data_IF_520217597332
#
_entry.id   IF_520217597332
#
_cell.length_a   1.000
_cell.length_b   1.000
_cell.length_c   1.000
_cell.angle_alpha   90.00
_cell.angle_beta   90.00
_cell.angle_gamma   90.00
#
_symmetry.space_group_name_H-M   'P 1'
#
loop_
_entity.id
_entity.type
_entity.pdbx_description
1 polymer ?
#
# COMPACT_ATOMS: atom_id res chain seq x y z
N UNK A 1 -27.77 20.65 57.40
CA UNK A 1 -26.43 20.45 56.91
C UNK A 1 -26.17 20.26 55.44
N UNK A 2 -25.11 21.02 55.04
CA UNK A 2 -25.00 21.38 53.83
C UNK A 2 -23.72 21.25 53.31
N UNK A 3 -22.91 19.74 52.56
CA UNK A 3 -21.78 19.74 52.42
C UNK A 3 -21.26 20.36 50.92
N UNK A 4 -20.43 20.98 51.18
CA UNK A 4 -20.05 21.99 50.02
C UNK A 4 -18.93 20.72 49.86
N UNK A 5 -18.59 20.39 48.22
CA UNK A 5 -17.75 19.79 48.15
C UNK A 5 -16.18 20.78 47.53
N UNK A 6 -15.37 20.15 48.36
CA UNK A 6 -13.93 20.84 48.20
C UNK A 6 -13.32 20.40 46.74
N UNK A 7 -13.26 20.91 45.95
CA UNK A 7 -12.24 20.81 44.31
C UNK A 7 -10.99 20.63 45.07
N UNK A 8 -10.08 19.67 45.32
CA UNK A 8 -8.59 20.02 45.30
C UNK A 8 -8.03 20.56 44.38
N UNK A 9 -7.81 21.74 44.34
CA UNK A 9 -6.83 22.84 43.61
C UNK A 9 -5.49 22.26 43.62
N UNK A 10 -4.79 22.06 42.26
CA UNK A 10 -3.61 21.66 42.32
C UNK A 10 -2.84 23.38 42.61
N UNK A 11 -2.17 23.50 43.93
CA UNK A 11 -1.69 24.99 44.37
C UNK A 11 -0.21 24.89 43.65
N UNK A 12 0.29 25.49 42.42
CA UNK A 12 1.51 26.07 41.70
C UNK A 12 1.56 27.46 42.54
N UNK A 13 3.11 27.17 43.09
CA UNK A 13 3.42 28.33 43.48
C UNK A 13 3.50 29.31 42.16
N UNK A 14 3.24 31.07 42.23
CA UNK A 14 3.67 31.91 41.10
C UNK A 14 5.31 31.74 40.86
N UNK A 15 6.54 31.21 41.82
CA UNK A 15 7.43 31.25 40.84
C UNK A 15 7.86 30.38 40.49
N UNK A 16 7.54 28.93 40.65
CA UNK A 16 7.59 27.74 39.90
C UNK A 16 7.26 27.90 38.15
N UNK A 17 6.65 29.04 37.60
CA UNK A 17 6.01 29.17 36.16
C UNK A 17 6.87 30.14 35.88
N UNK A 18 7.34 31.05 36.35
CA UNK A 18 8.73 32.14 36.11
C UNK A 18 9.95 31.18 35.64
N UNK A 19 10.75 31.89 34.38
CA UNK A 19 11.85 31.75 33.51
C UNK A 19 12.80 31.90 34.96
N UNK A 20 13.78 30.71 34.65
CA UNK A 20 14.45 30.36 35.54
C UNK A 20 15.89 31.40 35.51
N UNK A 21 15.71 31.88 34.52
CA UNK A 21 16.46 33.16 34.07
C UNK A 21 16.09 34.60 35.22
N UNK A 22 15.08 35.27 35.38
CA UNK A 22 14.73 35.77 36.49
C UNK A 22 13.94 36.69 35.49
N UNK A 23 13.72 36.45 34.26
CA UNK A 23 13.34 37.80 33.12
C UNK A 23 12.08 38.08 33.32
N UNK A 24 10.80 38.02 34.20
CA UNK A 24 9.51 38.17 34.16
C UNK A 24 8.69 37.61 33.47
N UNK A 25 9.24 36.62 32.86
CA UNK A 25 8.29 35.63 31.46
C UNK A 25 7.77 34.71 32.02
N UNK A 26 7.21 33.68 31.85
CA UNK A 26 6.88 32.36 31.89
C UNK A 26 7.45 31.74 31.58
N UNK A 27 8.67 30.70 32.04
CA UNK A 27 9.47 29.47 31.68
C UNK A 27 7.58 28.07 31.53
N UNK A 28 8.81 27.16 30.68
CA UNK A 28 7.98 25.86 30.91
C UNK A 28 9.01 24.61 30.89
N UNK A 29 8.23 23.66 31.20
CA UNK A 29 9.45 22.31 31.48
C UNK A 29 9.59 21.91 29.93
N UNK A 30 9.49 21.93 28.62
CA UNK A 30 9.89 21.58 27.31
C UNK A 30 11.25 22.82 27.60
N UNK A 31 11.14 23.70 27.59
CA UNK A 31 12.59 24.31 27.34
C UNK A 31 13.32 24.41 28.67
N UNK A 32 13.15 23.64 29.96
CA UNK A 32 13.62 22.91 30.68
C UNK A 32 13.77 24.81 32.11
N UNK A 33 12.74 25.56 32.24
CA UNK A 33 12.01 26.41 32.58
C UNK A 33 12.41 27.50 32.13
N UNK A 34 12.89 27.65 30.97
CA UNK A 34 13.41 29.04 30.18
C UNK A 34 12.00 29.74 29.33
N UNK A 35 12.13 31.01 29.56
CA UNK A 35 10.42 31.45 28.39
C UNK A 35 11.70 31.29 27.05
N UNK A 36 10.85 31.50 26.18
CA UNK A 36 10.68 31.21 24.79
C UNK A 36 11.89 32.51 23.98
N UNK A 37 11.91 33.59 24.78
CA UNK A 37 13.34 34.26 24.37
C UNK A 37 14.70 33.72 24.89
N UNK A 38 14.93 33.31 26.36
CA UNK A 38 15.64 32.94 27.07
C UNK A 38 16.62 31.98 26.57
N UNK A 39 15.41 30.51 25.85
CA UNK A 39 15.64 29.57 25.32
C UNK A 39 16.55 29.94 24.27
N UNK A 40 16.05 30.45 22.85
CA UNK A 40 16.14 31.25 21.69
C UNK A 40 17.90 31.62 22.20
N UNK A 41 18.16 32.35 23.13
CA UNK A 41 19.40 33.12 23.34
C UNK A 41 20.68 32.05 23.67
N UNK A 42 19.89 30.64 24.40
CA UNK A 42 20.72 30.05 25.20
C UNK A 42 21.26 28.65 24.36
N UNK A 43 20.06 28.28 23.31
CA UNK A 43 20.23 27.55 21.96
C UNK A 43 20.60 27.99 21.06
N UNK A 44 21.29 29.49 20.93
CA UNK A 44 22.45 30.17 19.61
C UNK A 44 23.42 29.58 20.39
N UNK A 45 23.60 30.18 21.23
CA UNK A 45 24.83 30.11 21.94
C UNK A 45 25.74 28.98 22.15
N UNK A 46 24.76 27.76 22.53
CA UNK A 46 25.31 26.17 22.34
C UNK A 46 25.53 25.79 21.36
N UNK A 47 24.62 26.47 20.12
CA UNK A 47 25.00 26.07 18.99
C UNK A 47 26.65 26.61 18.21
N UNK A 48 26.16 27.70 18.26
CA UNK A 48 27.49 28.38 18.24
C UNK A 48 29.00 27.72 18.90
N UNK A 49 29.05 27.25 19.98
CA UNK A 49 30.18 26.79 20.80
C UNK A 49 30.36 25.59 19.99
N UNK A 50 29.22 24.72 19.75
CA UNK A 50 29.45 23.49 18.99
C UNK A 50 30.17 23.59 17.55
N UNK A 51 29.95 24.45 16.56
CA UNK A 51 29.93 24.97 15.68
C UNK A 51 31.89 25.66 15.75
N UNK A 52 32.04 25.82 16.81
CA UNK A 52 33.67 26.12 17.13
C UNK A 52 34.19 24.88 17.65
N UNK A 53 33.56 24.00 18.56
CA UNK A 53 34.12 22.90 18.93
C UNK A 53 34.83 21.95 17.51
N UNK A 54 33.77 21.78 16.69
CA UNK A 54 33.94 21.07 15.40
C UNK A 54 34.31 21.77 14.40
N UNK A 55 35.03 22.87 14.58
CA UNK A 55 35.81 23.76 13.70
C UNK A 55 37.26 23.04 14.04
N UNK A 56 37.45 23.41 15.54
CA UNK A 56 38.85 22.85 16.29
C UNK A 56 39.49 21.46 16.22
N UNK A 57 38.23 20.50 16.15
CA UNK A 57 38.22 19.43 16.23
C UNK A 57 38.94 18.91 14.19
N UNK A 58 38.32 19.64 13.58
CA UNK A 58 38.46 19.84 12.08
C UNK A 58 39.89 20.19 11.94
N UNK A 59 40.41 21.10 12.14
CA UNK A 59 41.72 21.77 12.18
C UNK A 59 42.72 20.90 12.88
N UNK A 60 42.30 20.18 14.10
CA UNK A 60 43.21 19.23 14.73
C UNK A 60 43.60 17.77 13.64
N UNK A 61 42.18 17.17 12.91
CA UNK A 61 42.66 15.87 12.81
C UNK A 61 43.20 16.19 11.28
N UNK A 62 43.27 17.27 10.40
CA UNK A 62 43.94 17.76 9.56
C UNK A 62 45.24 18.18 9.60
N UNK A 63 45.69 18.55 10.48
CA UNK A 63 47.57 18.36 11.36
C UNK A 63 48.01 17.63 11.20
N UNK A 64 46.89 16.05 12.18
CA UNK A 64 47.34 14.79 11.82
C UNK A 64 47.81 14.31 10.90
N UNK A 65 46.63 14.19 9.84
CA UNK A 65 46.89 13.88 8.48
C UNK A 65 47.83 14.38 7.95
N UNK A 66 48.57 15.95 7.96
CA UNK A 66 49.47 16.11 7.41
C UNK A 66 51.07 15.80 7.83
N UNK A 67 50.97 15.60 9.21
CA UNK A 67 51.96 14.91 9.81
C UNK A 67 51.87 13.73 9.07
N UNK A 68 51.31 12.57 9.30
CA UNK A 68 51.01 11.07 8.95
C UNK A 68 51.58 11.18 7.51
N UNK A 69 51.20 12.94 6.77
CA UNK A 69 52.06 12.73 5.10
C UNK A 69 52.99 13.06 5.42
N UNK A 70 53.73 13.99 6.02
CA UNK A 70 54.92 14.01 6.49
C UNK A 70 55.58 13.20 6.64
N UNK A 71 55.25 11.90 7.92
CA UNK A 71 56.19 11.07 7.84
C UNK A 71 56.82 9.75 7.40
N UNK A 72 55.39 9.76 5.93
CA UNK A 72 55.59 9.12 4.89
C UNK A 72 56.84 9.06 4.05
N UNK A 73 57.16 10.55 3.83
CA UNK A 73 58.19 11.03 2.77
C UNK A 73 59.97 11.21 3.55
N UNK A 74 59.62 10.42 4.83
CA UNK A 74 61.13 10.12 5.10
C UNK A 74 61.78 9.00 4.91
N UNK A 75 61.45 8.74 3.92
CA UNK A 75 62.04 6.90 3.62
C UNK A 75 61.87 6.92 1.81
N UNK A 76 62.68 7.95 1.06
CA UNK A 76 63.33 7.83 -0.01
C UNK A 76 64.55 8.61 -0.36
N UNK A 77 65.74 9.07 -0.45
CA UNK A 77 66.32 9.54 -0.60
C UNK A 77 66.68 8.94 -2.61
N UNK A 78 66.78 10.16 -3.37
CA UNK A 78 66.62 10.46 -4.73
C UNK A 78 67.99 9.89 -5.17
N UNK A 79 67.92 10.24 -6.36
CA UNK A 79 68.70 10.96 -7.07
C UNK A 79 68.33 12.15 -8.12
N UNK A 80 68.32 13.10 -8.03
CA UNK A 80 67.58 14.66 -9.06
C UNK A 80 68.49 14.18 -10.08
N UNK A 81 68.28 14.86 -11.74
CA UNK A 81 69.44 15.96 -12.15
C UNK A 81 68.51 16.32 -13.34
N UNK A 82 67.52 17.42 -13.32
CA UNK A 82 67.60 18.70 -14.80
C UNK A 82 66.64 18.91 -15.52
N UNK A 83 66.12 19.58 -15.69
CA UNK A 83 65.39 20.38 -16.31
C UNK A 83 66.05 21.46 -17.31
N UNK A 84 65.95 21.44 -18.74
CA UNK A 84 65.33 22.68 -19.29
C UNK A 84 65.42 22.80 -20.92
N UNK A 85 64.55 23.96 -21.47
CA UNK A 85 64.38 24.19 -22.28
C UNK A 85 63.75 23.74 -23.86
N UNK A 86 62.19 24.24 -23.55
CA UNK A 86 61.29 24.48 -24.88
C UNK A 86 60.95 23.96 -26.15
N UNK A 87 60.08 23.60 -25.99
CA UNK A 87 59.36 23.94 -28.11
C UNK A 87 59.47 23.21 -28.40
N UNK A 88 58.56 22.28 -29.35
CA UNK A 88 57.68 21.96 -30.09
C UNK A 88 56.16 21.13 -30.21
N UNK A 89 55.35 22.00 -30.51
CA UNK A 89 54.26 21.16 -31.27
C UNK A 89 53.80 19.63 -31.87
N UNK A 90 52.96 19.55 -31.33
CA UNK A 90 51.80 18.19 -32.06
C UNK A 90 51.74 17.24 -31.10
N UNK A 91 50.04 17.43 -30.66
CA UNK A 91 48.93 16.44 -31.35
C UNK A 91 49.37 14.95 -31.94
N UNK A 92 48.79 13.61 -31.03
CA UNK A 92 48.20 12.84 -32.10
C UNK A 92 47.63 11.89 -30.54
N UNK A 93 46.37 12.09 -30.33
CA UNK A 93 45.72 10.42 -30.76
C UNK A 93 46.04 9.05 -30.60
N UNK A 94 45.61 8.47 -29.46
CA UNK A 94 45.67 7.24 -29.23
C UNK A 94 44.83 6.34 -29.69
N UNK A 95 44.85 5.55 -30.81
CA UNK A 95 44.19 4.41 -31.40
C UNK A 95 44.54 3.37 -30.88
N UNK A 96 44.05 2.14 -30.97
CA UNK A 96 43.75 0.94 -30.61
C UNK A 96 44.88 0.05 -31.19
N UNK A 97 45.86 -0.57 -30.55
CA UNK A 97 46.67 -1.86 -31.53
C UNK A 97 46.18 -2.99 -31.08
N UNK A 98 45.64 -3.53 -32.35
CA UNK A 98 45.43 -4.96 -32.69
C UNK A 98 46.93 -5.70 -32.53
N UNK A 99 46.43 -6.84 -31.93
CA UNK A 99 47.31 -8.22 -32.00
C UNK A 99 46.08 -9.17 -32.38
N UNK A 100 46.52 -9.74 -33.53
CA UNK A 100 45.81 -10.66 -34.09
C UNK A 100 46.61 -12.36 -33.69
N UNK A 101 45.38 -13.40 -33.10
CA UNK A 101 45.46 -14.47 -33.13
C UNK A 101 44.05 -14.94 -33.57
N UNK A 102 44.39 -16.07 -35.06
CA UNK A 102 42.88 -16.88 -35.55
C UNK A 102 42.31 -17.66 -34.67
N UNK A 103 41.22 -17.84 -33.98
CA UNK A 103 40.62 -19.13 -34.55
C UNK A 103 38.78 -18.82 -34.12
N UNK A 104 38.00 -19.57 -35.17
CA UNK A 104 36.86 -19.32 -35.54
C UNK A 104 35.83 -19.17 -34.31
N UNK A 105 35.07 -18.67 -34.05
CA UNK A 105 33.57 -18.44 -33.90
C UNK A 105 32.54 -17.33 -33.85
N UNK A 106 31.61 -18.02 -34.16
CA UNK A 106 30.11 -16.88 -34.64
C UNK A 106 29.89 -15.67 -33.65
N UNK A 107 29.16 -14.45 -34.44
CA UNK A 107 28.73 -13.43 -33.45
C UNK A 107 27.62 -13.99 -32.88
N UNK A 108 28.04 -14.04 -30.85
CA UNK A 108 26.95 -13.38 -30.24
C UNK A 108 27.08 -11.77 -30.06
N UNK A 109 26.11 -11.66 -30.28
CA UNK A 109 26.24 -10.02 -29.43
C UNK A 109 26.42 -9.55 -27.68
N UNK A 110 27.55 -9.29 -27.43
CA UNK A 110 27.81 -8.64 -26.23
C UNK A 110 26.61 -7.56 -26.25
N UNK A 111 25.24 -7.99 -24.90
CA UNK A 111 24.47 -7.10 -24.36
C UNK A 111 25.74 -6.19 -23.34
N UNK A 112 26.01 -5.33 -24.25
CA UNK A 112 26.39 -3.51 -24.05
C UNK A 112 24.99 -2.85 -22.97
N UNK A 113 25.24 -2.42 -22.00
CA UNK A 113 23.80 -2.44 -20.71
C UNK A 113 23.36 -1.40 -21.28
N UNK A 114 22.57 -1.68 -22.25
CA UNK A 114 21.61 -0.80 -23.14
C UNK A 114 21.13 0.14 -21.90
N UNK A 115 21.07 1.47 -22.05
CA UNK A 115 20.41 2.93 -21.13
C UNK A 115 19.32 2.59 -21.55
N UNK A 116 18.40 2.40 -20.22
CA UNK A 116 16.46 2.51 -20.53
C UNK A 116 15.95 3.83 -21.46
N UNK A 117 14.98 3.12 -22.88
CA UNK A 117 15.14 4.26 -23.64
C UNK A 117 14.10 5.69 -22.67
N UNK A 118 13.65 5.32 -21.34
CA UNK A 118 12.99 6.29 -20.88
C UNK A 118 14.68 7.20 -20.41
N UNK A 119 15.52 6.61 -19.67
CA UNK A 119 16.77 7.22 -19.67
C UNK A 119 17.51 8.60 -20.69
N UNK A 120 17.25 7.42 -21.99
CA UNK A 120 18.23 8.47 -23.26
C UNK A 120 16.81 9.83 -23.58
N UNK A 121 15.87 9.24 -23.13
CA UNK A 121 14.53 10.93 -23.38
C UNK A 121 14.73 11.44 -22.43
N UNK A 122 15.06 11.37 -21.38
CA UNK A 122 15.53 12.62 -20.54
C UNK A 122 16.70 13.20 -20.25
N UNK A 123 18.07 12.48 -21.15
CA UNK A 123 19.05 12.25 -21.28
C UNK A 123 19.07 13.65 -22.57
N UNK A 124 17.88 13.36 -23.77
CA UNK A 124 17.76 14.23 -24.59
C UNK A 124 17.44 15.77 -24.04
N UNK A 125 16.15 15.48 -23.60
CA UNK A 125 15.16 16.42 -23.00
C UNK A 125 16.23 16.94 -21.99
N UNK A 126 17.47 16.64 -21.25
CA UNK A 126 17.19 17.69 -20.21
C UNK A 126 19.14 18.32 -21.07
N UNK A 127 19.57 17.82 -21.60
CA UNK A 127 20.91 18.08 -22.95
C UNK A 127 20.19 19.53 -23.54
N UNK A 128 18.92 19.48 -24.30
CA UNK A 128 18.06 20.84 -24.94
C UNK A 128 17.90 21.69 -24.19
N UNK A 129 17.30 21.97 -22.41
CA UNK A 129 17.32 22.20 -22.00
C UNK A 129 18.50 22.85 -21.92
N UNK A 130 19.24 22.51 -21.36
CA UNK A 130 20.71 23.16 -21.08
C UNK A 130 21.18 24.01 -22.11
N UNK A 131 21.02 23.67 -23.20
CA UNK A 131 21.50 24.68 -24.61
C UNK A 131 21.06 25.83 -24.49
N UNK A 132 19.52 26.41 -23.76
CA UNK A 132 19.16 27.63 -23.79
C UNK A 132 19.63 27.75 -22.48
N UNK A 133 20.60 27.56 -21.69
CA UNK A 133 21.18 28.70 -20.61
C UNK A 133 22.55 28.44 -20.96
N UNK A 134 23.13 27.97 -21.71
CA UNK A 134 25.26 28.22 -22.76
C UNK A 134 25.53 27.90 -21.59
N UNK A 135 26.72 28.67 -21.09
CA UNK A 135 27.88 28.77 -20.95
C UNK A 135 27.68 28.08 -19.11
N UNK A 136 26.86 28.45 -17.98
CA UNK A 136 26.46 27.54 -16.98
C UNK A 136 25.38 26.25 -17.31
N UNK A 137 25.23 26.12 -18.68
CA UNK A 137 24.46 24.74 -18.62
C UNK A 137 25.24 23.55 -19.02
N UNK A 138 26.53 23.93 -19.62
CA UNK A 138 27.31 22.98 -20.08
C UNK A 138 28.25 22.40 -18.45
N UNK A 139 28.74 23.63 -17.98
CA UNK A 139 29.03 23.14 -16.27
C UNK A 139 27.97 22.65 -15.62
N UNK A 140 26.68 22.22 -15.43
CA UNK A 140 26.00 21.74 -14.76
C UNK A 140 25.92 20.67 -15.46
N UNK A 141 25.83 20.08 -16.95
CA UNK A 141 25.43 18.84 -17.40
C UNK A 141 27.17 17.93 -17.04
N UNK A 142 27.92 18.87 -17.18
CA UNK A 142 29.55 18.20 -16.63
C UNK A 142 29.98 17.71 -15.28
N UNK A 143 29.11 18.36 -14.18
CA UNK A 143 28.79 18.43 -12.74
C UNK A 143 28.55 17.53 -12.27
N UNK A 144 26.81 17.02 -13.14
CA UNK A 144 25.70 16.06 -12.82
C UNK A 144 26.13 14.78 -13.88
N UNK A 145 27.13 14.74 -14.94
CA UNK A 145 27.67 13.36 -14.94
C UNK A 145 29.12 12.89 -13.85
N UNK A 146 29.67 13.93 -13.97
CA UNK A 146 30.78 13.73 -12.88
C UNK A 146 29.90 13.08 -11.30
N UNK A 147 28.94 13.43 -11.30
CA UNK A 147 28.03 12.54 -9.45
C UNK A 147 27.49 11.44 -9.79
N UNK A 148 27.24 11.44 -11.31
CA UNK A 148 26.31 10.26 -11.39
C UNK A 148 27.90 8.49 -11.88
N UNK A 149 29.07 9.36 -12.54
CA UNK A 149 29.92 8.59 -12.28
C UNK A 149 30.68 8.12 -11.26
N UNK A 150 30.62 9.06 -10.37
CA UNK A 150 31.47 9.10 -8.76
C UNK A 150 30.01 7.94 -7.87
N UNK A 151 29.16 7.98 -8.05
CA UNK A 151 27.83 6.99 -7.70
C UNK A 151 28.43 5.88 -7.73
N UNK A 152 28.06 5.58 -9.73
CA UNK A 152 28.43 4.28 -10.02
C UNK A 152 29.53 3.84 -9.59
N UNK A 153 30.87 4.27 -9.78
CA UNK A 153 32.10 3.69 -9.29
C UNK A 153 32.34 3.37 -7.87
N UNK A 154 31.52 4.40 -7.14
CA UNK A 154 30.94 3.58 -5.53
C UNK A 154 30.20 2.50 -5.39
N UNK A 155 30.01 1.81 -6.41
CA UNK A 155 29.25 0.34 -6.11
C UNK A 155 30.05 -0.70 -5.44
N UNK A 156 31.01 -0.44 -4.73
CA UNK A 156 32.00 -1.46 -4.12
C UNK A 156 32.25 -1.30 -2.76
N UNK A 157 31.96 -0.20 -2.20
CA UNK A 157 32.08 -0.19 -0.31
C UNK A 157 30.34 0.19 0.26
N UNK A 158 30.50 -0.28 1.68
CA UNK A 158 29.06 -0.38 2.27
C UNK A 158 28.73 0.74 3.29
N UNK A 159 27.69 0.49 3.53
CA UNK A 159 26.26 1.33 4.32
C UNK A 159 27.13 2.81 5.11
N UNK A 160 27.95 2.98 5.41
CA UNK A 160 28.24 4.42 5.34
C UNK A 160 27.77 5.42 4.79
N UNK A 161 27.60 4.91 3.50
CA UNK A 161 27.95 5.45 2.43
C UNK A 161 26.37 6.34 1.26
N UNK A 162 25.60 6.26 2.69
CA UNK A 162 24.09 7.21 1.86
C UNK A 162 24.05 8.72 2.52
N UNK A 163 24.53 8.56 3.62
CA UNK A 163 24.56 9.92 4.45
C UNK A 163 25.70 11.48 3.75
N UNK A 164 26.68 9.98 3.31
CA UNK A 164 27.77 10.78 2.23
C UNK A 164 27.23 11.65 0.90
N UNK A 165 26.20 10.44 0.40
CA UNK A 165 25.70 10.60 -1.05
C UNK A 165 24.62 11.88 -0.98
N UNK A 166 24.07 11.60 0.73
CA UNK A 166 22.94 13.42 0.62
C UNK A 166 23.69 14.31 0.82
N UNK A 167 24.58 14.62 2.08
CA UNK A 167 25.86 15.55 1.94
C UNK A 167 26.63 15.89 0.22
N UNK A 168 26.80 14.76 -0.23
CA UNK A 168 27.04 15.25 -1.61
C UNK A 168 26.11 16.06 -2.46
N UNK A 169 24.96 15.57 -2.79
CA UNK A 169 23.60 16.46 -3.32
C UNK A 169 23.28 17.42 -2.82
N UNK A 170 23.31 17.86 -1.60
CA UNK A 170 23.40 19.08 -0.78
C UNK A 170 24.42 20.28 -1.47
N UNK A 171 25.02 19.68 -1.22
CA UNK A 171 26.91 20.33 -1.81
C UNK A 171 26.67 20.79 -3.14
N UNK A 172 25.54 19.73 -3.99
CA UNK A 172 25.40 19.76 -5.59
C UNK A 172 24.77 20.77 -5.77
N UNK A 173 23.30 20.89 -4.86
CA UNK A 173 22.14 21.93 -4.62
C UNK A 173 22.62 23.50 -4.21
N UNK A 174 23.63 22.63 -3.33
CA UNK A 174 24.31 24.71 -3.06
C UNK A 174 25.18 25.16 -3.52
N UNK A 175 26.24 24.43 -4.17
CA UNK A 175 26.75 24.84 -5.34
C UNK A 175 26.40 25.58 -6.33
N UNK A 176 25.39 24.83 -7.22
CA UNK A 176 24.18 25.04 -7.87
C UNK A 176 23.81 26.35 -7.81
N UNK A 177 22.45 26.56 -6.56
CA UNK A 177 22.71 27.86 -6.09
C UNK A 177 23.23 29.01 -5.94
N UNK A 178 24.74 28.90 -5.45
CA UNK A 178 25.67 29.59 -5.24
C UNK A 178 26.63 30.23 -6.89
N UNK A 179 26.45 29.50 -7.91
CA UNK A 179 26.85 29.53 -8.97
C UNK A 179 25.81 30.19 -10.24
N UNK A 180 24.65 30.10 -9.49
CA UNK A 180 23.46 30.79 -10.13
C UNK A 180 23.24 32.38 -9.87
N UNK A 181 24.08 33.23 -9.85
CA UNK A 181 23.80 34.78 -9.97
C UNK A 181 22.55 35.21 -9.91
N UNK A 182 22.05 36.13 -9.29
CA UNK A 182 20.81 36.32 -8.79
C UNK A 182 20.05 37.11 -10.16
N UNK A 183 19.45 35.80 -10.77
CA UNK A 183 18.01 36.05 -11.47
C UNK A 183 17.00 35.40 -10.67
N UNK A 184 15.47 35.41 -11.12
CA UNK A 184 14.25 35.23 -10.82
C UNK A 184 14.63 34.11 -10.05
N UNK A 185 14.21 33.82 -8.62
CA UNK A 185 13.86 32.34 -7.96
C UNK A 185 13.52 31.49 -8.48
N UNK A 186 12.51 31.60 -9.47
CA UNK A 186 11.92 30.42 -10.57
C UNK A 186 12.73 30.01 -11.43
N UNK A 187 13.92 30.76 -12.20
CA UNK A 187 14.40 29.96 -12.69
C UNK A 187 15.66 29.08 -12.41
N UNK A 188 16.28 29.32 -10.86
CA UNK A 188 16.57 28.70 -10.13
C UNK A 188 15.92 27.10 -10.36
N UNK A 189 14.72 26.93 -10.01
CA UNK A 189 13.61 26.21 -9.53
C UNK A 189 13.69 25.54 -10.25
N UNK A 190 12.99 25.22 -11.74
CA UNK A 190 13.12 25.09 -12.37
C UNK A 190 14.37 24.35 -12.80
N UNK A 191 15.67 24.99 -12.94
CA UNK A 191 16.66 24.51 -13.33
C UNK A 191 17.22 23.17 -12.50
N UNK A 192 16.75 23.34 -11.31
CA UNK A 192 16.79 22.26 -9.79
C UNK A 192 16.23 20.79 -10.19
N UNK A 193 14.86 21.33 -10.24
CA UNK A 193 13.70 20.66 -11.21
C UNK A 193 14.45 19.58 -12.00
N UNK A 194 14.81 20.02 -13.13
CA UNK A 194 15.82 19.28 -14.08
C UNK A 194 16.72 18.06 -13.81
N UNK A 195 17.39 19.00 -13.20
CA UNK A 195 19.11 18.56 -12.39
C UNK A 195 17.97 17.56 -11.69
N UNK A 196 17.14 17.15 -10.51
CA UNK A 196 16.56 16.39 -10.36
C UNK A 196 16.25 15.01 -10.92
N UNK A 197 15.13 15.59 -11.92
CA UNK A 197 14.89 14.52 -12.92
C UNK A 197 15.95 14.03 -13.80
N UNK A 198 17.06 14.68 -14.28
CA UNK A 198 18.23 14.34 -15.25
C UNK A 198 19.25 12.95 -14.34
N UNK A 199 19.39 13.20 -12.80
CA UNK A 199 20.10 12.45 -12.22
C UNK A 199 19.15 11.11 -11.41
N UNK A 200 17.91 11.30 -11.06
CA UNK A 200 17.35 10.28 -10.39
C UNK A 200 16.71 9.44 -11.35
N UNK A 201 16.49 9.61 -12.46
CA UNK A 201 16.01 9.10 -13.93
C UNK A 201 17.30 7.92 -14.16
N UNK A 202 18.75 8.33 -13.63
CA UNK A 202 19.83 7.35 -13.97
C UNK A 202 19.79 6.85 -12.82
N UNK A 203 19.85 7.29 -11.70
CA UNK A 203 20.59 6.48 -10.44
C UNK A 203 19.11 6.01 -9.55
N UNK A 204 18.21 5.65 -10.37
CA UNK A 204 16.95 5.49 -9.44
C UNK A 204 17.59 3.59 -9.70
N UNK A 205 17.52 3.13 -10.65
CA UNK A 205 17.88 1.35 -10.45
C UNK A 205 18.79 1.05 -9.10
N UNK A 206 20.19 2.32 -9.04
CA UNK A 206 21.41 1.71 -7.77
C UNK A 206 20.75 2.18 -6.54
N UNK A 207 19.70 3.14 -6.18
CA UNK A 207 19.83 4.38 -5.25
C UNK A 207 18.26 3.66 -4.93
N UNK A 208 17.31 3.39 -5.26
CA UNK A 208 16.27 2.69 -4.74
C UNK A 208 16.01 1.43 -4.49
N UNK A 209 15.58 1.00 -2.99
CA UNK A 209 15.96 0.19 -2.44
C UNK A 209 17.03 -0.55 -2.31
N UNK A 210 18.09 -0.19 -2.28
CA UNK A 210 19.65 -0.87 -2.45
C UNK A 210 19.58 -2.32 -0.97
N UNK A 211 20.37 -3.18 -1.76
CA UNK A 211 20.16 -4.46 -1.26
C UNK A 211 21.12 -4.31 0.15
N UNK A 212 21.79 -3.26 0.46
CA UNK A 212 22.52 -2.41 1.64
C UNK A 212 21.75 -2.57 2.98
N UNK A 213 20.86 -1.82 2.68
CA UNK A 213 19.94 -1.07 3.35
C UNK A 213 18.69 -2.33 4.00
N UNK A 214 17.73 -1.87 5.44
CA UNK A 214 16.85 -2.61 5.85
C UNK A 214 15.82 -2.17 5.20
N UNK A 215 15.59 -1.49 3.81
CA UNK A 215 14.45 -0.93 3.56
C UNK A 215 13.58 -1.87 2.72
N UNK A 216 14.23 -2.92 2.55
CA UNK A 216 13.13 -4.02 2.17
C UNK A 216 12.33 -4.69 2.93
N UNK A 217 12.78 -4.73 4.13
CA UNK A 217 12.60 -5.95 5.56
C UNK A 217 11.65 -4.72 5.91
N UNK A 218 11.96 -3.29 5.76
CA UNK A 218 10.89 -2.38 6.72
C UNK A 218 9.43 -2.51 5.69
N UNK A 219 9.44 -2.30 4.32
CA UNK A 219 8.26 -2.84 3.32
C UNK A 219 7.62 -3.74 3.85
N UNK A 220 8.01 -4.69 3.84
CA UNK A 220 6.94 -6.13 4.09
C UNK A 220 6.57 -6.19 5.68
N UNK A 221 7.57 -5.58 6.19
CA UNK A 221 7.00 -5.69 7.79
C UNK A 221 5.61 -4.41 8.00
N UNK A 222 5.55 -2.90 7.25
CA UNK A 222 4.92 -2.48 7.13
C UNK A 222 3.34 -3.09 6.38
N UNK A 223 3.93 -3.48 4.95
CA UNK A 223 2.59 -4.00 4.51
C UNK A 223 2.12 -5.45 5.13
N UNK A 224 2.60 -6.12 5.55
CA UNK A 224 2.09 -7.15 6.52
C UNK A 224 1.23 -6.62 7.47
N UNK A 225 1.87 -5.56 8.00
CA UNK A 225 0.74 -4.86 9.63
C UNK A 225 -0.34 -4.39 8.26
N UNK A 226 -0.42 -3.51 7.53
CA UNK A 226 -1.16 -2.76 6.78
C UNK A 226 -2.40 -3.82 6.29
N UNK A 227 -1.67 -4.89 6.07
CA UNK A 227 -2.90 -6.56 5.64
C UNK A 227 -3.82 -6.97 6.73
N UNK A 228 -2.89 -7.11 7.83
CA UNK A 228 -2.94 -6.98 9.42
C UNK A 228 -4.78 -6.86 9.34
N UNK A 229 -4.58 -4.95 9.72
CA UNK A 229 -5.36 -3.84 9.47
C UNK A 229 -6.84 -3.52 8.50
N UNK A 230 -6.56 -4.76 7.78
CA UNK A 230 -7.49 -4.23 6.46
C UNK A 230 -8.98 -4.67 7.39
N UNK A 231 -9.30 -4.94 8.52
CA UNK A 231 -10.72 -4.81 9.19
C UNK A 231 -10.79 -3.39 9.72
N UNK A 232 -10.18 -2.42 9.76
CA UNK A 232 -10.47 -1.17 10.34
C UNK A 232 -11.33 -0.55 9.26
N UNK A 233 -12.38 0.27 10.01
CA UNK A 233 -13.58 0.47 9.10
C UNK A 233 -13.25 2.23 9.22
N UNK A 234 -13.94 3.17 8.68
CA UNK A 234 -14.07 4.82 8.74
C UNK A 234 -14.52 5.28 10.02
N UNK A 235 -15.54 4.37 11.25
CA UNK A 235 -16.11 4.79 11.72
C UNK A 235 -15.32 4.65 12.79
N UNK A 236 -14.40 3.59 13.31
CA UNK A 236 -13.73 3.29 13.84
C UNK A 236 -12.23 4.21 14.72
N UNK A 237 -12.07 4.87 12.55
CA UNK A 237 -11.00 6.19 12.99
C UNK A 237 -11.19 7.28 13.00
N UNK A 238 -12.86 7.87 12.96
CA UNK A 238 -13.90 8.59 12.89
C UNK A 238 -13.36 9.48 11.64
N UNK A 239 -13.61 8.62 10.67
CA UNK A 239 -13.25 9.73 9.32
C UNK A 239 -14.20 10.64 8.71
N UNK A 240 -14.57 11.19 8.44
CA UNK A 240 -15.12 12.22 7.88
C UNK A 240 -15.85 11.97 6.32
N UNK A 241 -15.91 10.87 6.00
CA UNK A 241 -16.21 10.47 4.53
C UNK A 241 -17.03 9.81 4.57
N UNK A 242 -18.09 9.75 3.98
CA UNK A 242 -19.26 8.83 3.54
C UNK A 242 -19.37 8.11 1.80
N UNK A 243 -18.75 7.40 2.02
CA UNK A 243 -18.68 6.32 0.58
C UNK A 243 -19.87 5.73 0.16
N UNK A 244 -20.91 6.16 0.45
CA UNK A 244 -22.39 5.65 0.09
C UNK A 244 -22.99 6.54 -0.96
N UNK A 245 -22.18 7.91 -0.78
CA UNK A 245 -22.25 8.58 -1.81
C UNK A 245 -21.12 8.63 -3.19
N UNK A 246 -21.70 8.41 -4.12
CA UNK A 246 -20.90 7.94 -5.48
C UNK A 246 -19.74 8.72 -6.11
N UNK A 247 -19.70 9.62 -5.08
CA UNK A 247 -19.15 11.19 -5.77
C UNK A 247 -17.45 11.23 -4.60
N UNK A 248 -18.16 10.54 -3.73
CA UNK A 248 -17.10 10.58 -2.31
C UNK A 248 -16.35 9.12 -2.59
N UNK A 249 -16.92 8.12 -3.42
CA UNK A 249 -16.52 7.09 -3.25
C UNK A 249 -15.22 6.73 -4.60
N UNK A 250 -15.50 7.24 -5.60
CA UNK A 250 -14.67 8.22 -6.80
C UNK A 250 -13.74 8.46 -6.59
N UNK A 251 -14.12 9.62 -5.90
CA UNK A 251 -12.43 10.65 -5.35
C UNK A 251 -11.88 9.40 -4.26
N UNK A 252 -12.12 8.76 -3.42
CA UNK A 252 -11.74 7.70 -2.29
C UNK A 252 -10.36 6.67 -3.67
N UNK A 253 -11.16 6.33 -4.92
CA UNK A 253 -10.55 5.29 -5.49
C UNK A 253 -9.47 5.83 -6.53
N UNK A 254 -9.61 7.61 -6.94
CA UNK A 254 -8.91 7.74 -7.16
C UNK A 254 -7.76 8.49 -6.34
N UNK A 255 -7.80 8.88 -5.25
CA UNK A 255 -6.28 8.92 -4.23
C UNK A 255 -5.97 7.56 -3.85
N UNK A 256 -6.62 6.52 -3.64
CA UNK A 256 -6.24 5.02 -3.69
C UNK A 256 -5.02 4.58 -5.05
N UNK A 257 -5.73 4.86 -6.03
CA UNK A 257 -4.96 4.83 -7.44
C UNK A 257 -3.70 5.96 -7.73
N UNK A 258 -3.78 7.16 -7.17
CA UNK A 258 -2.21 8.13 -6.95
C UNK A 258 -1.28 7.50 -5.83
N UNK A 259 -1.77 6.77 -4.88
CA UNK A 259 -1.00 6.47 -3.57
C UNK A 259 -0.09 5.32 -4.36
N UNK A 260 -1.05 4.19 -5.21
CA UNK A 260 -0.29 2.95 -5.68
C UNK A 260 0.27 3.35 -6.59
N UNK A 261 0.41 4.73 -7.56
CA UNK A 261 1.29 5.09 -8.69
C UNK A 261 2.36 5.50 -8.27
N UNK A 262 2.53 6.14 -6.84
CA UNK A 262 3.47 6.64 -6.65
C UNK A 262 5.06 5.70 -6.72
N UNK A 263 4.65 4.57 -6.71
CA UNK A 263 5.94 3.69 -6.55
C UNK A 263 6.09 3.64 -8.08
N UNK A 264 5.35 3.87 -9.44
CA UNK A 264 5.91 3.77 -10.73
C UNK A 264 7.05 4.70 -10.83
N UNK A 265 6.75 6.02 -10.28
CA UNK A 265 7.45 7.02 -10.54
C UNK A 265 8.62 6.50 -10.21
N UNK A 266 9.99 7.33 -10.85
CA UNK A 266 11.40 7.41 -10.78
C UNK A 266 11.80 8.94 -9.92
N UNK A 267 11.08 9.76 -10.19
CA UNK A 267 11.15 11.33 -9.64
C UNK A 267 11.41 11.46 -8.29
N UNK A 268 11.76 11.90 -7.40
CA UNK A 268 11.31 11.91 -6.17
C UNK A 268 10.18 13.35 -6.27
N UNK A 269 10.54 14.43 -6.94
CA UNK A 269 9.02 15.47 -7.37
C UNK A 269 7.44 14.55 -7.97
N UNK A 270 8.13 13.70 -8.98
CA UNK A 270 7.07 13.33 -9.27
C UNK A 270 5.90 12.01 -8.35
N UNK A 271 6.90 11.26 -7.29
CA UNK A 271 6.63 10.96 -6.44
C UNK A 271 5.52 11.50 -5.44
N UNK A 272 6.11 12.96 -5.39
CA UNK A 272 5.50 14.02 -4.14
C UNK A 272 4.05 14.34 -4.75
N UNK A 273 4.08 14.50 -5.81
CA UNK A 273 2.99 14.87 -6.81
C UNK A 273 1.89 13.99 -6.77
N UNK A 274 2.19 12.94 -7.14
CA UNK A 274 1.25 11.38 -6.77
C UNK A 274 0.42 11.94 -5.04
N UNK A 275 1.54 12.37 -3.98
CA UNK A 275 1.06 12.26 -2.84
C UNK A 275 0.58 13.83 -2.44
N UNK A 276 -0.02 14.51 -3.56
CA UNK A 276 -0.18 15.79 -3.15
C UNK A 276 -1.20 15.64 -4.13
N UNK A 277 -1.72 14.98 -5.14
CA UNK A 277 -2.92 14.60 -6.07
C UNK A 277 -4.05 13.47 -5.25
N UNK A 278 -3.04 12.76 -4.51
CA UNK A 278 -4.07 11.99 -3.52
C UNK A 278 -4.53 12.41 -2.24
N UNK A 279 -3.51 13.73 -1.64
CA UNK A 279 -4.20 14.06 -0.51
C UNK A 279 -5.54 15.35 -1.03
N UNK A 280 -5.17 15.91 -2.38
CA UNK A 280 -6.43 16.62 -3.24
C UNK A 280 -7.36 16.22 -3.31
N UNK A 281 -7.45 14.55 -3.90
CA UNK A 281 -8.80 13.74 -3.76
C UNK A 281 -9.36 13.76 -2.35
N UNK A 282 -8.79 13.36 -1.14
CA UNK A 282 -9.12 13.61 -0.14
C UNK A 282 -9.70 14.58 0.54
N UNK A 283 -9.35 15.50 0.12
CA UNK A 283 -9.84 17.21 0.57
C UNK A 283 -11.10 17.45 -0.35
N UNK A 284 -11.31 16.86 -1.51
CA UNK A 284 -12.10 16.93 -2.47
C UNK A 284 -13.63 16.31 -1.57
N UNK A 285 -13.24 14.49 -1.11
CA UNK A 285 -14.25 13.82 -0.68
C UNK A 285 -14.74 13.87 0.59
N UNK A 286 -13.91 14.84 1.30
CA UNK A 286 -14.27 15.25 2.75
C UNK A 286 -14.94 16.39 2.32
N UNK A 287 -14.91 17.30 1.86
CA UNK A 287 -15.77 18.80 1.39
C UNK A 287 -17.11 18.26 0.79
N UNK A 288 -17.05 17.40 -0.07
CA UNK A 288 -18.26 16.67 -0.50
C UNK A 288 -19.40 16.31 0.42
N UNK A 289 -18.62 15.54 1.44
CA UNK A 289 -19.52 14.98 2.60
C UNK A 289 -19.83 16.14 3.98
N UNK A 290 -18.44 16.88 4.24
CA UNK A 290 -19.13 17.61 4.90
C UNK A 290 -20.14 19.17 4.81
N UNK A 291 -19.94 19.56 3.35
CA UNK A 291 -19.95 20.44 2.71
C UNK A 291 -19.24 21.52 3.10
N UNK A 292 -18.19 21.77 3.88
CA UNK A 292 -17.31 22.67 4.83
C UNK A 292 -16.04 21.86 3.89
N UNK A 293 -14.89 23.27 4.17
CA UNK A 293 -13.45 23.08 3.91
C UNK A 293 -13.08 21.79 5.31
N UNK A 294 -12.59 21.34 4.85
CA UNK A 294 -11.52 20.15 5.80
C UNK A 294 -10.53 20.64 6.55
N UNK A 295 -10.35 20.45 7.58
CA UNK A 295 -9.26 20.76 8.73
C UNK A 295 -8.25 19.44 8.87
N UNK A 296 -7.38 20.05 8.88
CA UNK A 296 -6.45 19.30 9.35
C UNK A 296 -6.66 18.08 10.21
N UNK A 297 -7.58 18.16 10.96
CA UNK A 297 -8.06 17.14 12.31
C UNK A 297 -9.15 16.05 11.42
N UNK A 298 -9.35 16.10 9.76
CA UNK A 298 -10.62 15.42 9.13
C UNK A 298 -9.06 14.98 8.41
N UNK A 299 -8.13 15.71 7.97
CA UNK A 299 -7.43 15.17 6.83
C UNK A 299 -6.75 13.87 7.39
N UNK A 300 -5.87 13.61 8.34
CA UNK A 300 -4.75 12.68 8.76
C UNK A 300 -5.69 11.32 9.46
N UNK A 301 -6.87 11.40 9.81
CA UNK A 301 -7.54 10.05 9.68
C UNK A 301 -8.30 9.39 8.52
N UNK A 302 -8.35 10.31 7.33
CA UNK A 302 -8.70 9.94 6.09
C UNK A 302 -7.74 9.36 5.27
N UNK A 303 -6.26 9.98 5.94
CA UNK A 303 -5.38 9.88 4.83
C UNK A 303 -4.99 8.07 5.33
N UNK A 304 -4.85 8.26 6.95
CA UNK A 304 -4.44 6.58 7.17
C UNK A 304 -5.23 5.44 6.82
N UNK A 305 -6.80 6.06 6.50
CA UNK A 305 -7.33 5.38 6.17
C UNK A 305 -7.68 4.53 4.08
N UNK A 306 -7.29 5.84 3.95
CA UNK A 306 -6.70 5.59 2.39
C UNK A 306 -5.13 4.79 2.08
N UNK A 307 -4.35 4.85 2.98
CA UNK A 307 -3.19 3.77 2.78
C UNK A 307 -3.52 2.55 3.83
N UNK A 308 -4.38 2.48 4.85
CA UNK A 308 -4.64 0.94 4.92
C UNK A 308 -6.03 0.56 3.70
N UNK A 309 -6.67 0.96 3.34
CA UNK A 309 -7.06 0.57 2.05
C UNK A 309 -6.54 0.18 0.51
N UNK A 310 -5.43 1.03 0.56
CA UNK A 310 -4.37 1.29 -1.01
C UNK A 310 -3.07 -0.02 -0.69
N UNK A 311 -2.64 -0.33 0.51
CA UNK A 311 -1.86 -0.71 0.47
C UNK A 311 -0.43 -1.13 -0.10
N UNK A 312 -0.14 0.52 0.03
CA UNK A 312 0.59 0.83 -1.43
C UNK A 312 1.86 0.16 -1.72
N UNK A 313 2.67 -0.24 -2.74
CA UNK A 313 3.54 -0.98 -2.96
C UNK A 313 5.10 -0.39 -2.69
N UNK A 314 6.24 -0.96 -1.85
CA UNK A 314 7.51 -0.71 -1.31
C UNK A 314 7.38 0.86 -0.60
N UNK A 315 5.96 1.01 0.14
CA UNK A 315 6.03 1.73 1.10
C UNK A 315 7.46 2.49 1.77
N UNK A 316 7.74 2.14 2.45
CA UNK A 316 8.78 2.35 3.25
C UNK A 316 10.34 3.18 2.17
N UNK A 317 10.26 2.41 1.36
CA UNK A 317 11.24 2.16 0.29
C UNK A 317 11.28 3.58 -0.35
N UNK A 318 9.73 3.70 -0.62
CA UNK A 318 9.49 5.55 -0.86
C UNK A 318 9.56 6.27 -0.40
N UNK A 319 8.90 6.65 0.86
CA UNK A 319 9.40 7.64 1.63
C UNK A 319 10.70 8.07 1.90
N UNK A 320 11.57 6.74 2.57
CA UNK A 320 13.33 6.78 2.27
C UNK A 320 13.91 7.70 1.71
N UNK A 321 13.44 7.21 0.02
CA UNK A 321 14.21 7.52 -1.14
C UNK A 321 13.54 9.18 -1.27
N UNK A 322 12.44 9.27 -1.07
CA UNK A 322 11.96 10.84 -0.67
C UNK A 322 12.82 11.63 -0.25
N UNK A 323 13.13 11.40 0.68
CA UNK A 323 13.71 11.86 2.68
C UNK A 323 15.34 11.84 1.94
N UNK A 324 15.92 11.21 1.50
CA UNK A 324 17.09 10.92 0.92
C UNK A 324 17.82 11.83 -0.33
N UNK A 325 16.58 12.23 -1.32
CA UNK A 325 17.09 12.38 -2.58
C UNK A 325 16.50 13.69 -3.11
N UNK A 326 15.28 13.96 -2.99
CA UNK A 326 14.02 15.12 -2.92
C UNK A 326 15.18 16.58 -2.60
N UNK A 327 15.07 17.29 -3.29
CA UNK A 327 15.15 18.78 -3.10
C UNK A 327 14.87 19.41 -1.73
N UNK A 328 15.50 19.35 -0.34
CA UNK A 328 15.13 19.80 0.69
C UNK A 328 14.77 21.04 0.87
N UNK A 329 14.49 21.92 0.14
CA UNK A 329 13.77 23.04 -0.06
C UNK A 329 12.43 22.88 -0.49
N UNK A 330 11.87 21.88 -1.08
CA UNK A 330 10.85 21.11 -1.65
C UNK A 330 9.80 20.71 -0.27
N UNK A 331 11.22 19.71 0.73
CA UNK A 331 10.21 19.12 1.91
C UNK A 331 9.85 20.21 2.60
N UNK A 332 10.88 21.34 3.10
CA UNK A 332 10.70 22.68 3.95
C UNK A 332 9.94 23.36 3.77
N UNK A 333 9.39 23.91 2.37
CA UNK A 333 8.53 24.93 2.49
C UNK A 333 7.54 24.49 0.59
N UNK A 334 5.96 24.60 0.98
CA UNK A 334 5.14 24.44 0.31
C UNK A 334 3.93 22.96 0.63
N UNK A 335 3.11 22.86 -0.20
CA UNK A 335 1.99 21.50 0.13
C UNK A 335 2.69 20.63 0.01
N UNK A 336 3.19 20.13 -0.95
CA UNK A 336 4.28 18.86 -1.22
C UNK A 336 5.01 18.35 0.72
N UNK A 337 5.61 18.94 0.87
CA UNK A 337 6.17 19.08 2.64
C UNK A 337 5.34 18.53 3.23
N UNK A 338 3.75 19.77 3.12
CA UNK A 338 3.04 18.92 4.44
C UNK A 338 2.41 18.09 4.28
N UNK A 339 1.90 17.54 3.01
CA UNK A 339 1.55 16.22 2.79
C UNK A 339 2.55 14.80 2.79
N UNK A 340 3.43 15.10 2.42
CA UNK A 340 4.75 14.44 2.60
C UNK A 340 5.36 13.87 4.52
N UNK A 341 5.02 14.85 5.19
CA UNK A 341 5.01 15.13 6.52
C UNK A 341 3.73 14.17 6.96
N UNK A 342 2.41 14.79 6.94
CA UNK A 342 1.18 13.62 6.79
C UNK A 342 1.12 12.27 6.84
N UNK A 343 2.08 12.00 5.29
CA UNK A 343 1.83 10.55 4.78
C UNK A 343 2.99 9.68 6.10
N UNK A 344 4.53 10.65 6.57
CA UNK A 344 4.84 9.74 7.80
C UNK A 344 4.29 9.65 9.06
N UNK A 345 3.51 10.56 9.25
CA UNK A 345 2.89 10.45 10.32
C UNK A 345 1.38 9.22 9.98
N UNK A 346 1.65 9.21 9.11
CA UNK A 346 0.30 8.48 8.90
C UNK A 346 0.97 6.79 9.12
N UNK A 347 1.94 6.74 8.62
CA UNK A 347 2.87 5.28 8.39
C UNK A 347 3.58 4.72 9.88
N UNK A 348 3.88 6.16 10.54
CA UNK A 348 4.49 5.65 11.59
C UNK A 348 2.96 5.38 12.90
N UNK A 349 1.70 6.19 12.39
CA UNK A 349 0.84 5.78 13.42
C UNK A 349 0.13 4.18 12.65
N UNK A 350 0.45 3.83 11.83
CA UNK A 350 -0.17 2.19 11.46
C UNK A 350 0.66 1.16 12.18
N UNK A 351 1.96 1.34 11.90
CA UNK A 351 3.12 0.68 12.76
C UNK A 351 2.93 0.77 14.17
N UNK A 352 2.25 1.85 15.28
CA UNK A 352 2.36 1.62 16.28
C UNK A 352 1.05 1.44 16.84
N UNK A 353 -0.18 1.27 15.82
CA UNK A 353 -1.77 0.95 16.35
C UNK A 353 -2.24 0.29 17.10
N UNK A 354 -2.74 0.67 18.44
CA UNK A 354 -3.28 -0.45 19.40
C UNK A 354 -4.76 0.12 19.67
N UNK A 355 -5.21 -0.87 19.97
CA UNK A 355 -6.75 -0.71 20.49
C UNK A 355 -7.22 0.52 20.98
N UNK A 356 -6.53 1.22 22.03
CA UNK A 356 -6.45 1.90 22.17
C UNK A 356 -7.09 3.51 21.75
N UNK A 357 -5.63 3.35 20.29
CA UNK A 357 -5.89 4.51 18.93
C UNK A 357 -7.39 4.31 18.77
N UNK A 358 -8.61 3.19 18.40
CA UNK A 358 -9.10 2.87 17.51
C UNK A 358 -10.55 3.18 18.50
N UNK A 359 -10.27 3.25 19.98
CA UNK A 359 -11.37 2.83 21.13
C UNK A 359 -11.80 2.20 21.41
N UNK A 360 -11.29 1.14 20.98
CA UNK A 360 -12.11 -0.28 21.28
C UNK A 360 -11.01 -0.99 22.35
N UNK A 361 -11.21 -2.03 22.70
CA UNK A 361 -11.30 -3.24 24.06
C UNK A 361 -10.12 -3.51 23.35
N UNK A 362 -9.08 -4.30 24.53
CA UNK A 362 -7.59 -4.85 23.72
C UNK A 362 -8.62 -6.18 23.30
N UNK A 363 -9.60 -7.11 23.96
CA UNK A 363 -10.53 -8.33 23.34
C UNK A 363 -10.93 -8.21 22.30
N UNK A 364 -11.33 -6.89 22.07
CA UNK A 364 -12.02 -7.14 20.52
C UNK A 364 -10.92 -6.61 19.78
N UNK A 365 -10.07 -5.83 19.74
CA UNK A 365 -9.18 -5.93 19.01
C UNK A 365 -8.09 -6.91 18.72
N UNK A 366 -7.85 -7.75 19.70
CA UNK A 366 -7.64 -9.49 18.99
C UNK A 366 -8.40 -9.94 18.34
N UNK A 367 -9.54 -10.34 18.96
CA UNK A 367 -10.74 -10.66 18.08
C UNK A 367 -10.47 -10.42 16.67
N UNK A 368 -10.73 -9.30 16.44
CA UNK A 368 -10.76 -8.68 14.97
C UNK A 368 -9.11 -9.05 14.18
N UNK A 369 -7.98 -8.90 15.27
CA UNK A 369 -6.44 -9.59 14.73
C UNK A 369 -6.40 -11.09 14.77
N UNK A 370 -7.30 -11.72 15.04
CA UNK A 370 -7.46 -13.07 15.37
C UNK A 370 -8.30 -13.26 14.15
N UNK A 371 -9.00 -12.78 13.27
CA UNK A 371 -9.90 -13.22 11.72
C UNK A 371 -11.35 -13.77 13.17
N UNK A 372 -11.22 -13.55 13.66
CA UNK A 372 -12.42 -14.51 14.89
C UNK A 372 -13.80 -13.59 14.82
N UNK A 373 -13.91 -11.92 14.52
CA UNK A 373 -14.59 -11.46 14.44
C UNK A 373 -14.38 -10.10 13.46
N UNK A 374 -15.58 -9.98 12.81
CA UNK A 374 -15.96 -8.60 12.00
C UNK A 374 -16.59 -7.99 12.54
N UNK A 375 -15.97 -6.01 11.85
CA UNK A 375 -16.52 -5.15 12.08
C UNK A 375 -17.85 -4.62 11.98
N UNK A 376 -17.98 -5.71 10.78
CA UNK A 376 -19.68 -5.25 10.31
C UNK A 376 -20.83 -6.25 10.81
N UNK A 377 -20.68 -6.74 11.51
CA UNK A 377 -21.07 -8.08 11.98
C UNK A 377 -22.54 -7.58 13.01
N UNK A 378 -21.85 -5.80 13.98
CA UNK A 378 -22.63 -5.57 14.87
C UNK A 378 -23.81 -4.50 14.20
N UNK A 379 -24.90 -5.11 14.03
CA UNK A 379 -26.42 -4.70 14.16
C UNK A 379 -27.49 -5.58 14.33
N UNK A 380 -27.46 -6.69 14.92
CA UNK A 380 -28.97 -7.30 15.09
C UNK A 380 -29.29 -7.78 16.65
N UNK A 381 -28.57 -7.50 17.69
CA UNK A 381 -28.96 -7.32 19.07
C UNK A 381 -29.03 -6.15 20.34
N UNK A 382 -29.28 -5.02 19.56
CA UNK A 382 -29.20 -4.13 20.39
C UNK A 382 -30.82 -3.83 20.43
N UNK A 383 -31.94 -3.61 21.21
CA UNK A 383 -33.06 -3.53 21.16
C UNK A 383 -33.01 -1.49 20.98
N UNK A 384 -33.50 -1.08 20.01
CA UNK A 384 -33.77 -0.06 20.05
C UNK A 384 -35.41 0.16 19.13
N UNK A 385 -36.47 0.96 19.37
CA UNK A 385 -38.02 0.12 18.96
C UNK A 385 -37.54 1.38 17.61
N UNK A 386 -38.22 0.55 16.50
CA UNK A 386 -37.76 0.76 15.10
C UNK A 386 -39.74 1.42 14.90
N UNK A 387 -39.19 2.68 14.19
CA UNK A 387 -40.16 3.17 13.26
C UNK A 387 -39.52 3.94 11.98
N UNK A 388 -39.51 2.92 10.63
CA UNK A 388 -39.30 3.65 9.26
C UNK A 388 -38.84 2.85 8.57
N UNK A 389 -39.36 2.15 7.12
CA UNK A 389 -38.85 1.17 6.53
C UNK A 389 -37.82 2.50 5.35
N UNK A 390 -36.44 1.83 5.54
CA UNK A 390 -35.23 2.32 4.08
C UNK A 390 -34.75 1.47 3.95
N UNK A 391 -33.88 1.09 2.68
CA UNK A 391 -32.89 -0.20 2.21
C UNK A 391 -31.70 0.23 2.82
N UNK A 392 -30.91 -0.57 3.84
CA UNK A 392 -29.72 -0.97 3.78
C UNK A 392 -29.13 -1.57 2.92
N UNK A 393 -27.93 -1.60 2.00
CA UNK A 393 -27.00 -1.84 1.99
C UNK A 393 -25.70 -1.43 1.08
N UNK A 394 -24.86 -1.43 2.25
CA UNK A 394 -23.77 -0.84 1.49
C UNK A 394 -22.11 -1.10 2.53
N UNK A 395 -21.82 -2.10 1.28
CA UNK A 395 -20.07 -2.12 1.25
C UNK A 395 -19.70 -3.23 2.39
N UNK A 396 -19.73 -3.94 2.71
CA UNK A 396 -18.51 -5.26 2.08
C UNK A 396 -18.08 -5.27 1.17
N UNK A 397 -16.93 -5.94 0.85
CA UNK A 397 -16.93 -6.50 -0.39
C UNK A 397 -18.06 -7.43 -0.75
N UNK A 398 -19.18 -6.82 -1.33
CA UNK A 398 -20.33 -7.44 -1.37
C UNK A 398 -19.90 -8.95 -2.11
N UNK A 399 -19.20 -9.49 -2.46
CA UNK A 399 -18.20 -10.39 -3.29
C UNK A 399 -17.63 -11.23 -2.21
N UNK A 400 -17.32 -10.62 -1.00
CA UNK A 400 -16.85 -11.87 0.07
C UNK A 400 -17.83 -12.08 1.17
N UNK A 401 -18.85 -10.96 1.64
CA UNK A 401 -19.90 -11.09 2.36
C UNK A 401 -21.14 -12.41 1.86
N UNK A 402 -21.25 -12.01 0.61
CA UNK A 402 -21.79 -12.45 -0.41
C UNK A 402 -21.22 -14.12 -0.65
N UNK A 403 -20.19 -14.47 -0.87
CA UNK A 403 -19.33 -15.05 -0.53
C UNK A 403 -19.45 -16.86 0.86
N UNK A 404 -19.22 -15.82 2.02
CA UNK A 404 -19.90 -16.45 3.15
C UNK A 404 -20.96 -16.63 3.15
N UNK A 405 -22.47 -15.71 2.67
CA UNK A 405 -23.52 -15.97 2.61
C UNK A 405 -23.86 -16.94 1.49
N UNK A 406 -22.96 -17.41 0.57
CA UNK A 406 -23.41 -18.21 -0.51
C UNK A 406 -22.69 -19.61 0.32
N UNK A 407 -21.70 -19.50 1.29
CA UNK A 407 -21.06 -20.90 1.52
C UNK A 407 -21.86 -21.79 2.72
N UNK A 408 -22.49 -20.90 3.44
CA UNK A 408 -23.46 -20.96 4.50
C UNK A 408 -24.38 -21.74 4.12
N UNK A 409 -25.35 -21.07 2.60
CA UNK A 409 -25.85 -21.71 1.95
C UNK A 409 -25.99 -22.94 1.58
N UNK A 410 -24.74 -22.96 0.80
CA UNK A 410 -24.14 -24.49 -0.23
C UNK A 410 -24.40 -25.35 1.06
N UNK A 411 -23.77 -25.17 2.68
CA UNK A 411 -23.81 -26.06 3.49
C UNK A 411 -25.18 -26.08 4.48
N UNK A 412 -26.09 -25.48 4.29
CA UNK A 412 -27.02 -25.75 4.33
C UNK A 412 -27.84 -26.67 3.61
N UNK A 413 -27.89 -26.29 2.31
CA UNK A 413 -27.94 -27.68 1.12
C UNK A 413 -27.63 -28.53 1.06
N UNK A 414 -26.11 -28.83 1.04
CA UNK A 414 -25.54 -30.15 1.52
C UNK A 414 -26.36 -31.35 2.64
N UNK A 415 -26.61 -30.33 4.26
CA UNK A 415 -27.28 -31.20 4.97
C UNK A 415 -28.43 -31.50 4.32
N UNK A 416 -29.10 -30.33 3.74
CA UNK A 416 -30.62 -30.58 3.39
C UNK A 416 -31.01 -31.88 2.46
N UNK A 417 -29.95 -32.19 1.75
CA UNK A 417 -29.69 -33.14 0.66
C UNK A 417 -29.10 -34.47 1.34
N UNK A 418 -28.26 -34.14 2.32
CA UNK A 418 -28.16 -35.36 2.77
C UNK A 418 -29.51 -35.95 3.79
N UNK A 419 -30.17 -35.52 4.39
CA UNK A 419 -31.32 -36.08 5.17
C UNK A 419 -32.57 -36.31 4.20
N UNK A 420 -32.86 -35.59 2.89
CA UNK A 420 -33.56 -36.06 1.76
C UNK A 420 -33.33 -37.50 1.52
N UNK A 421 -32.20 -37.73 1.02
CA UNK A 421 -31.64 -38.81 0.34
C UNK A 421 -31.55 -39.97 1.71
N UNK A 422 -31.27 -39.99 2.77
CA UNK A 422 -31.61 -40.88 3.55
C UNK A 422 -33.16 -40.88 4.08
N UNK A 423 -33.99 -39.91 3.97
CA UNK A 423 -35.53 -40.30 4.00
C UNK A 423 -35.54 -41.28 3.13
N UNK A 424 -35.22 -40.98 1.51
CA UNK A 424 -35.58 -41.17 0.65
C UNK A 424 -35.29 -43.13 0.81
N UNK A 425 -34.45 -43.32 1.46
CA UNK A 425 -33.98 -44.67 1.27
C UNK A 425 -34.68 -45.03 2.67
N UNK A 426 -34.68 -44.68 3.42
CA UNK A 426 -35.98 -45.20 4.55
C UNK A 426 -37.15 -45.55 4.01
N UNK A 427 -37.53 -44.77 2.90
CA UNK A 427 -39.11 -44.72 2.55
C UNK A 427 -39.17 -45.73 1.11
N UNK A 428 -38.15 -45.92 0.67
CA UNK A 428 -37.71 -47.34 -0.65
C UNK A 428 -37.70 -48.78 0.26
N UNK A 429 -37.15 -48.45 1.86
CA UNK A 429 -36.99 -50.15 2.62
C UNK A 429 -38.43 -50.02 3.02
N UNK A 430 -38.76 -49.26 3.47
CA UNK A 430 -40.33 -49.43 3.99
C UNK A 430 -41.36 -49.75 2.65
N UNK A 431 -41.37 -49.74 1.22
CA UNK A 431 -41.99 -49.66 0.44
C UNK A 431 -41.56 -51.34 0.03
N UNK A 432 -40.56 -51.49 0.00
CA UNK A 432 -40.22 -53.10 -0.37
C UNK A 432 -41.05 -54.13 0.78
N UNK A 433 -40.79 -53.87 2.07
CA UNK A 433 -40.57 -54.79 3.54
C UNK A 433 -42.57 -54.93 3.26
N UNK A 434 -43.20 -53.58 3.05
CA UNK A 434 -44.83 -53.63 3.31
C UNK A 434 -45.25 -54.28 2.04
N UNK A 435 -44.56 -54.21 0.84
CA UNK A 435 -45.14 -54.88 -0.62
C UNK A 435 -44.63 -56.83 0.03
N UNK A 436 -43.70 -56.90 0.37
CA UNK A 436 -43.14 -58.35 0.76
C UNK A 436 -44.40 -59.03 1.62
N UNK A 437 -44.34 -58.07 2.98
CA UNK A 437 -45.62 -57.95 3.50
C UNK A 437 -46.95 -58.43 3.45
N UNK A 438 -47.17 -57.84 2.49
CA UNK A 438 -48.79 -57.69 2.04
C UNK A 438 -48.82 -59.28 0.97
N UNK A 439 -47.38 -59.52 0.11
CA UNK A 439 -47.52 -60.87 -1.01
C UNK A 439 -47.91 -61.43 0.16
N UNK A 440 -47.04 -62.10 1.03
CA UNK A 440 -47.42 -63.06 2.18
C UNK A 440 -48.29 -63.19 3.19
N UNK A 441 -49.04 -62.16 3.73
CA UNK A 441 -50.09 -61.96 4.13
C UNK A 441 -51.25 -62.34 3.62
N UNK A 442 -51.10 -62.01 2.06
CA UNK A 442 -52.43 -62.58 0.82
C UNK A 442 -51.72 -64.14 0.59
N UNK A 443 -50.96 -64.59 0.63
CA UNK A 443 -50.51 -66.05 0.29
C UNK A 443 -50.76 -66.50 1.46
N UNK A 444 -50.55 -66.42 2.73
CA UNK A 444 -50.86 -67.82 4.39
C UNK A 444 -52.78 -67.04 4.01
N UNK A 445 -53.60 -66.35 3.50
CA UNK A 445 -54.74 -66.19 3.63
C UNK A 445 -55.09 -67.32 2.03
N UNK A 446 -54.44 -67.31 1.39
CA UNK A 446 -55.00 -68.24 -0.01
C UNK A 446 -54.79 -70.08 0.50
N UNK A 447 -53.60 -69.93 1.72
CA UNK A 447 -53.12 -71.09 2.21
C UNK A 447 -54.12 -71.80 3.39
N UNK A 448 -54.82 -71.00 3.78
CA UNK A 448 -55.82 -70.87 4.64
C UNK A 448 -57.49 -71.06 4.23
N UNK A 449 -57.79 -70.42 3.24
CA UNK A 449 -58.34 -70.74 2.33
C UNK A 449 -58.78 -70.67 1.38
N UNK A 450 -58.55 -72.49 0.82
CA UNK A 450 -58.23 -72.47 -0.53
C UNK A 450 -59.54 -72.32 -1.33
N UNK A 451 -59.85 -71.61 -2.52
CA UNK A 451 -60.96 -71.58 -3.37
C UNK A 451 -60.95 -72.92 -3.96
N UNK A 452 -61.88 -73.45 -3.84
CA UNK A 452 -62.19 -74.17 -4.44
C UNK A 452 -63.35 -74.28 -5.61
N UNK A 453 -62.48 -73.42 -6.61
CA UNK A 453 -63.55 -73.65 -8.08
C UNK A 453 -64.26 -74.58 -9.09
N UNK A 454 -65.07 -74.68 -7.66
CA UNK A 454 -66.06 -75.38 -9.01
C UNK A 454 -66.36 -75.56 -9.93
N UNK A 455 -66.12 -75.73 -10.90
CA UNK A 455 -66.87 -76.07 -12.18
C UNK A 455 -68.39 -76.07 -11.98
N UNK A 456 -69.11 -75.29 -13.08
CA UNK A 456 -71.08 -75.45 -12.89
C UNK A 456 -70.89 -76.89 -13.62
N UNK A 457 -71.64 -77.48 -12.82
CA UNK A 457 -72.27 -78.92 -12.88
C UNK A 457 -72.34 -79.12 -14.77
N UNK A 458 -72.03 -79.61 -15.84
CA UNK A 458 -72.52 -79.82 -16.57
C UNK A 458 -73.71 -80.08 -16.61
N UNK A 459 -74.85 -78.77 -16.78
CA UNK A 459 -76.40 -79.03 -17.31
C UNK A 459 -76.43 -79.75 -18.80
N UNK A 460 -76.44 -81.02 -18.71
CA UNK A 460 -76.70 -81.97 -19.90
C UNK A 460 -77.71 -81.25 -20.62
N UNK A 461 -77.99 -80.44 -21.18
CA UNK A 461 -79.13 -80.13 -22.03
C UNK A 461 -78.80 -79.64 -23.46
N UNK A 462 -77.74 -79.11 -23.46
CA UNK A 462 -77.28 -78.48 -25.38
C UNK A 462 -76.07 -79.19 -26.10
N UNK A 463 -76.03 -80.84 -25.74
CA UNK A 463 -75.08 -81.38 -26.31
C UNK A 463 -75.41 -82.66 -26.73
N UNK A 464 -76.77 -82.62 -27.33
CA UNK A 464 -76.77 -83.48 -29.04
C UNK A 464 -78.19 -83.49 -29.54
N UNK A 465 -78.23 -82.36 -30.49
CA UNK A 465 -79.14 -82.56 -31.79
C UNK A 465 -78.67 -81.66 -32.96
N UNK A 466 -77.88 -82.35 -33.45
CA UNK A 466 -77.61 -81.96 -34.97
C UNK A 466 -78.76 -83.15 -35.30
N UNK A 467 -79.25 -82.32 -36.56
CA UNK A 467 -80.25 -82.59 -37.44
C UNK A 467 -81.58 -82.66 -36.52
N UNK A 468 -82.33 -81.45 -36.52
CA UNK A 468 -83.61 -81.35 -36.74
C UNK A 468 -84.37 -80.40 -37.64
N UNK A 469 -84.72 -80.54 -39.02
CA UNK A 469 -85.16 -79.82 -39.81
C UNK A 469 -86.76 -78.96 -39.43
N UNK A 470 -87.00 -78.71 -38.55
CA UNK A 470 -88.18 -78.26 -37.72
C UNK A 470 -88.17 -76.70 -37.23
N UNK A 471 -87.35 -76.09 -36.75
CA UNK A 471 -87.69 -75.23 -36.35
C UNK A 471 -87.74 -74.22 -37.26
N UNK A 472 -88.79 -73.03 -37.23
CA UNK A 472 -89.21 -71.70 -37.98
C UNK A 472 -88.29 -70.89 -38.02
N UNK A 473 -88.11 -70.13 -39.14
CA UNK A 473 -86.93 -69.43 -39.57
C UNK A 473 -87.11 -67.93 -38.64
N UNK A 474 -85.51 -67.34 -37.91
CA UNK A 474 -85.97 -66.23 -37.15
C UNK A 474 -86.68 -64.92 -37.32
N UNK A 475 -87.24 -64.55 -36.87
CA UNK A 475 -88.27 -63.44 -37.06
C UNK A 475 -87.08 -62.45 -37.42
N UNK A 476 -87.34 -62.03 -38.97
CA UNK A 476 -86.57 -60.52 -38.71
C UNK A 476 -87.72 -59.42 -38.57
N UNK A 477 -86.99 -58.06 -37.91
CA UNK A 477 -87.97 -56.85 -37.38
C UNK A 477 -88.44 -56.23 -38.78
N UNK A 478 -89.36 -56.52 -39.29
CA UNK A 478 -90.02 -54.86 -40.08
C UNK A 478 -89.72 -53.78 -40.17
N UNK A 479 -89.17 -53.17 -40.97
CA UNK A 479 -89.19 -51.61 -40.94
C UNK A 479 -90.94 -50.88 -41.34
N UNK A 480 -91.30 -50.28 -40.54
CA UNK A 480 -92.53 -49.80 -40.53
C UNK A 480 -91.89 -48.22 -41.56
N UNK A 481 -92.14 -47.28 -42.35
CA UNK A 481 -92.66 -48.05 -43.32
C UNK A 481 -92.85 -46.81 -44.56
N UNK A 482 -92.96 -47.41 -45.85
CA UNK A 482 -92.57 -46.59 -46.63
C UNK A 482 -92.05 -46.65 -48.46
#
# INVERSE_FOLDING_TARGET
MSQRTERRGIHVDQSDLLCKKGCGYYGNAAWQGLCSKCWREEYQRARQKQIQDDWALAEKLQREEEAAYASSQGAQSQPQYKTSYAAKSNLDKCGPSSLESQDGKTPSPSISRQSSMETDRVSRDFVDFLKNLQKPGREIHKQCRAFIESLSCKKVRSSQKLRNTLSSTDRIYFHFIMSFSPGSSECVEQVMDQVEKYIMTRLYKSVFCPETTDDEKKDLATQNRIRALHWVTIQMLCVSMDEEIPEVSDNVVKAITDIIEMDSKRVPRDKLACITHCSKHIFSAIKITKNEPASADDFLPALIYIVLKANPPRLQSNIQYITRFCNPSRLMTGEDGYYFTNLCCAVAFIEKLDAQSLNLSPEDFERYMSGQASPRQHDSDAGWPQTGPAPSTVATNTALAQLHDNLEALLGLSSRQENLMEAAQSLQSDLVSWQESVQQEVKDILEKYPLEIRPPAASAIDADNVENDRLPPPLTPQVFAG
#
